data_IF_824367350019
#
_entry.id   IF_824367350019
#
_cell.length_a   1.000
_cell.length_b   1.000
_cell.length_c   1.000
_cell.angle_alpha   90.00
_cell.angle_beta   90.00
_cell.angle_gamma   90.00
#
_symmetry.space_group_name_H-M   'P 1'
#
loop_
_entity.id
_entity.type
_entity.pdbx_description
1 polymer ?
#
# COMPACT_ATOMS: atom_id res chain seq x y z
N UNK A 1 -13.79 -6.84 -1.85
CA UNK A 1 -12.99 -6.07 -2.44
C UNK A 1 -11.64 -5.94 -2.80
N UNK A 2 -10.63 -5.80 -3.40
CA UNK A 2 -9.35 -5.93 -3.44
C UNK A 2 -9.01 -4.51 -3.60
N UNK A 3 -8.65 -3.57 -2.19
CA UNK A 3 -8.05 -2.41 -2.04
C UNK A 3 -6.28 -1.96 -2.91
N UNK A 4 -6.93 -1.86 -4.13
CA UNK A 4 -5.76 -1.15 -4.83
C UNK A 4 -5.85 0.28 -4.67
N UNK A 5 -4.30 0.69 -4.22
CA UNK A 5 -4.43 1.87 -3.72
C UNK A 5 -4.11 2.36 -5.47
N UNK A 6 -5.10 3.32 -5.75
CA UNK A 6 -4.42 4.26 -7.16
C UNK A 6 -3.17 5.46 -6.90
N UNK A 7 -2.67 5.31 -8.16
CA UNK A 7 -1.54 5.81 -7.82
C UNK A 7 -1.56 7.50 -8.12
N UNK A 8 -1.82 8.23 -7.17
CA UNK A 8 -1.92 9.92 -7.70
C UNK A 8 -1.24 10.59 -8.78
N UNK A 9 -0.01 9.99 -9.23
CA UNK A 9 0.64 10.95 -10.49
C UNK A 9 0.02 10.05 -11.51
N UNK A 10 -0.39 8.60 -12.20
CA UNK A 10 -0.60 8.17 -12.97
C UNK A 10 -1.99 7.69 -13.26
N UNK A 11 -2.66 7.61 -11.93
CA UNK A 11 -4.47 7.48 -12.16
C UNK A 11 -4.43 5.57 -11.93
N UNK A 12 -3.67 4.84 -12.58
CA UNK A 12 -3.32 3.87 -12.36
C UNK A 12 -3.33 2.47 -11.11
N UNK A 13 -3.61 1.55 -11.44
CA UNK A 13 -3.16 1.12 -9.95
C UNK A 13 -2.25 0.59 -9.88
N UNK A 14 -1.51 1.00 -8.77
CA UNK A 14 -0.13 1.11 -7.94
C UNK A 14 -0.37 -0.62 -7.55
N UNK A 15 1.21 -1.36 -7.97
CA UNK A 15 1.84 -2.47 -8.01
C UNK A 15 2.18 -2.60 -6.44
N UNK A 16 1.37 -3.67 -5.53
CA UNK A 16 2.22 -3.55 -4.35
C UNK A 16 3.08 -4.50 -4.61
N UNK A 17 4.18 -3.81 -3.72
CA UNK A 17 5.90 -4.73 -4.29
C UNK A 17 5.84 -5.60 -2.16
N UNK A 18 5.40 -4.76 -1.76
CA UNK A 18 5.70 -5.66 -0.45
C UNK A 18 4.30 -5.65 0.79
N UNK A 19 4.03 -6.33 1.98
CA UNK A 19 3.60 -5.96 2.64
C UNK A 19 3.96 -6.65 4.33
N UNK A 20 3.68 -6.07 5.37
CA UNK A 20 4.21 -7.08 6.57
C UNK A 20 3.34 -6.46 7.70
N UNK A 21 3.60 -7.22 8.92
CA UNK A 21 2.90 -6.82 10.28
C UNK A 21 3.60 -6.25 10.96
N UNK A 22 3.20 -4.56 11.14
CA UNK A 22 4.39 -4.13 12.65
C UNK A 22 3.50 -4.52 13.88
N UNK A 23 3.16 -5.79 14.53
CA UNK A 23 2.81 -6.43 15.33
C UNK A 23 1.13 -6.63 15.32
N UNK A 24 0.18 -7.07 16.05
CA UNK A 24 -0.96 -7.64 16.23
C UNK A 24 -1.98 -6.11 15.76
N UNK A 25 -1.37 -5.24 15.60
CA UNK A 25 -2.40 -3.75 15.29
C UNK A 25 -1.96 -3.25 14.30
N UNK A 26 -1.33 -3.33 13.45
CA UNK A 26 -0.62 -2.33 12.58
C UNK A 26 0.09 -3.52 11.18
N UNK A 27 -0.58 -3.26 10.36
CA UNK A 27 -0.35 -4.21 9.10
C UNK A 27 0.04 -2.95 7.60
N UNK A 28 1.23 -3.05 7.02
CA UNK A 28 1.70 -2.18 6.58
C UNK A 28 1.88 -2.62 4.77
N UNK A 29 1.51 -2.10 4.18
CA UNK A 29 1.42 -1.98 2.62
C UNK A 29 2.34 -1.26 1.82
N UNK A 30 3.52 -1.86 1.11
CA UNK A 30 4.36 -0.43 0.18
C UNK A 30 3.86 -0.81 -0.97
N UNK A 31 3.58 0.16 -1.90
CA UNK A 31 3.22 0.28 -2.97
C UNK A 31 4.30 0.68 -3.67
N UNK A 32 4.60 0.82 -5.52
CA UNK A 32 4.86 1.60 -5.85
C UNK A 32 4.58 1.42 -7.41
N UNK A 33 4.35 2.78 -7.70
CA UNK A 33 3.64 3.27 -9.64
C UNK A 33 4.31 4.29 -9.74
N UNK A 34 5.30 4.45 -10.75
CA UNK A 34 5.26 5.68 -11.73
C UNK A 34 6.96 5.83 -10.91
N UNK A 35 7.60 5.22 -10.63
CA UNK A 35 8.47 5.33 -9.78
C UNK A 35 8.97 6.09 -8.40
N UNK A 36 7.61 6.21 -7.82
CA UNK A 36 7.27 6.78 -6.43
C UNK A 36 6.84 5.30 -5.84
N UNK A 37 7.58 5.31 -3.86
CA UNK A 37 6.90 4.23 -3.28
C UNK A 37 5.84 4.80 -2.20
N UNK A 38 4.89 4.50 -1.71
CA UNK A 38 3.96 4.86 -1.03
C UNK A 38 3.42 3.52 -0.15
N UNK A 39 3.46 3.81 1.52
CA UNK A 39 3.11 3.36 2.74
C UNK A 39 1.54 3.03 3.01
N UNK A 40 1.04 2.50 2.91
CA UNK A 40 -0.39 2.21 3.56
C UNK A 40 -0.02 1.86 5.06
N UNK A 41 -0.41 2.27 5.77
CA UNK A 41 -0.89 1.82 7.18
C UNK A 41 -2.25 1.43 7.62
N UNK A 42 -2.52 0.10 7.66
CA UNK A 42 -3.65 -0.41 8.18
C UNK A 42 -3.63 -0.81 9.41
N UNK A 43 -4.58 0.00 10.34
CA UNK A 43 -4.56 -0.48 12.02
C UNK A 43 -6.14 -1.15 11.59
N UNK A 44 -5.42 -2.50 12.42
CA UNK A 44 -6.74 -3.38 13.22
C UNK A 44 -6.61 -3.01 14.47
N UNK A 45 -8.10 -2.49 14.44
CA UNK A 45 -8.71 -2.52 15.75
C UNK A 45 -9.38 -3.52 16.16
#
# INVERSE_FOLDING_TARGET
MRVSMKCPVCGKEAKMIKEWDLGPKVHIKLYECCGKKFREYIRKR
#
